data_IF_889621481275
#
_entry.id   IF_889621481275
#
_cell.length_a   1.000
_cell.length_b   1.000
_cell.length_c   1.000
_cell.angle_alpha   90.00
_cell.angle_beta   90.00
_cell.angle_gamma   90.00
#
_symmetry.space_group_name_H-M   'P 1'
#
loop_
_entity.id
_entity.type
_entity.pdbx_description
1 polymer ?
#
# COMPACT_ATOMS: atom_id res chain seq x y z
N UNK A 1 -2.50 -13.17 -47.58
CA UNK A 1 -2.71 -13.81 -46.24
C UNK A 1 -4.61 -14.12 -46.10
N UNK A 2 -4.78 -15.76 -46.48
CA UNK A 2 -6.59 -16.48 -45.62
C UNK A 2 -6.53 -16.05 -44.42
N UNK A 3 -7.79 -14.93 -44.47
CA UNK A 3 -8.73 -14.98 -43.61
C UNK A 3 -9.64 -15.97 -42.75
N UNK A 4 -9.58 -16.34 -41.74
CA UNK A 4 -9.72 -17.61 -41.45
C UNK A 4 -10.93 -16.77 -40.65
N UNK A 5 -12.46 -16.77 -40.99
CA UNK A 5 -13.81 -16.06 -39.82
C UNK A 5 -13.84 -17.03 -38.98
N UNK A 6 -14.11 -16.14 -38.05
CA UNK A 6 -14.81 -17.04 -36.79
C UNK A 6 -15.97 -17.73 -37.04
N UNK A 7 -15.51 -18.74 -36.22
CA UNK A 7 -17.46 -19.97 -36.71
C UNK A 7 -17.40 -19.66 -35.01
N UNK A 8 -19.20 -20.11 -35.02
CA UNK A 8 -19.73 -20.14 -33.56
C UNK A 8 -19.01 -20.95 -32.71
N UNK A 9 -18.84 -22.17 -32.47
CA UNK A 9 -18.39 -22.57 -31.33
C UNK A 9 -16.87 -21.92 -31.03
N UNK A 10 -16.32 -21.47 -31.67
CA UNK A 10 -15.06 -20.79 -31.41
C UNK A 10 -15.31 -19.22 -30.76
N UNK A 11 -16.29 -18.76 -30.93
CA UNK A 11 -16.94 -17.45 -31.02
C UNK A 11 -17.45 -18.17 -28.93
N UNK A 12 -18.28 -19.10 -28.68
CA UNK A 12 -18.87 -19.83 -27.75
C UNK A 12 -18.31 -20.17 -26.70
N UNK A 13 -17.06 -20.61 -27.40
CA UNK A 13 -15.82 -21.37 -26.24
C UNK A 13 -14.60 -20.15 -26.17
N UNK A 14 -15.06 -18.84 -27.03
CA UNK A 14 -14.49 -17.56 -26.17
C UNK A 14 -15.02 -16.87 -25.48
N UNK A 15 -16.56 -16.94 -25.50
CA UNK A 15 -17.21 -16.23 -24.67
C UNK A 15 -17.21 -17.53 -23.31
N UNK A 16 -17.18 -18.27 -23.41
CA UNK A 16 -17.10 -19.10 -21.82
C UNK A 16 -15.45 -19.10 -21.29
N UNK A 17 -14.89 -18.78 -22.12
CA UNK A 17 -13.52 -19.79 -21.48
C UNK A 17 -12.75 -18.07 -21.25
N UNK A 18 -13.32 -16.79 -21.77
CA UNK A 18 -12.33 -15.47 -21.73
C UNK A 18 -12.22 -14.81 -20.38
N UNK A 19 -11.22 -14.44 -19.58
CA UNK A 19 -11.43 -14.23 -18.06
C UNK A 19 -11.12 -15.52 -17.26
N UNK A 20 -11.31 -16.70 -17.62
CA UNK A 20 -11.51 -17.92 -16.86
C UNK A 20 -9.86 -18.47 -17.09
N UNK A 21 -9.69 -18.97 -18.04
CA UNK A 21 -8.64 -19.59 -18.44
C UNK A 21 -7.48 -18.55 -18.90
N UNK A 22 -6.34 -18.95 -18.77
CA UNK A 22 -5.24 -18.50 -19.36
C UNK A 22 -5.29 -18.44 -20.92
N UNK A 23 -5.16 -17.01 -21.48
CA UNK A 23 -4.65 -16.83 -22.50
C UNK A 23 -4.05 -17.57 -23.76
N UNK A 24 -3.01 -18.23 -23.43
CA UNK A 24 -2.03 -19.60 -24.09
C UNK A 24 -2.79 -20.71 -24.19
N UNK A 25 -3.47 -21.07 -23.12
CA UNK A 25 -4.55 -22.16 -23.87
C UNK A 25 -6.01 -21.94 -24.50
N UNK A 26 -6.20 -20.97 -24.44
CA UNK A 26 -7.44 -20.42 -25.65
C UNK A 26 -6.85 -20.31 -26.69
N UNK A 27 -5.04 -20.19 -26.51
CA UNK A 27 -4.53 -19.54 -28.05
C UNK A 27 -4.27 -21.34 -28.51
N UNK A 28 -3.92 -22.21 -27.43
CA UNK A 28 -3.85 -23.24 -28.00
C UNK A 28 -5.08 -24.06 -28.30
N UNK A 29 -6.11 -23.97 -27.81
CA UNK A 29 -7.47 -24.78 -28.38
C UNK A 29 -8.08 -23.83 -29.41
N UNK A 30 -8.32 -22.98 -29.83
CA UNK A 30 -8.62 -22.11 -30.98
C UNK A 30 -7.84 -22.37 -32.28
N UNK A 31 -6.25 -22.38 -31.97
CA UNK A 31 -4.95 -22.42 -32.81
C UNK A 31 -5.20 -20.99 -33.36
N UNK A 32 -5.77 -20.00 -32.91
CA UNK A 32 -5.11 -18.48 -33.31
C UNK A 32 -4.47 -17.57 -32.37
N UNK A 33 -3.88 -16.84 -32.81
CA UNK A 33 -2.83 -15.96 -32.46
C UNK A 33 -3.58 -14.81 -31.42
N UNK A 34 -2.71 -14.72 -30.19
CA UNK A 34 -3.47 -13.42 -29.11
C UNK A 34 -3.99 -12.43 -29.93
N UNK A 35 -3.34 -12.07 -30.88
CA UNK A 35 -3.97 -10.57 -31.10
C UNK A 35 -5.13 -10.79 -31.89
N UNK A 36 -5.28 -12.32 -32.62
CA UNK A 36 -6.61 -12.62 -33.20
C UNK A 36 -7.60 -12.77 -31.74
N UNK A 37 -7.65 -13.43 -30.99
CA UNK A 37 -8.49 -13.20 -30.09
C UNK A 37 -8.93 -12.33 -28.95
N UNK A 38 -7.81 -11.21 -28.66
CA UNK A 38 -8.14 -10.03 -28.16
C UNK A 38 -8.96 -9.37 -29.30
N UNK A 39 -8.58 -9.02 -30.37
CA UNK A 39 -9.66 -8.40 -31.47
C UNK A 39 -11.21 -8.62 -31.36
N UNK A 40 -10.64 -10.08 -31.20
CA UNK A 40 -12.69 -10.64 -31.55
C UNK A 40 -13.50 -10.55 -29.96
N UNK A 41 -12.62 -10.75 -28.66
CA UNK A 41 -12.88 -10.17 -27.46
C UNK A 41 -13.56 -9.06 -26.96
N UNK A 42 -12.26 -8.08 -27.53
CA UNK A 42 -12.82 -6.44 -27.98
C UNK A 42 -14.02 -6.51 -28.20
N UNK A 43 -14.20 -6.75 -29.66
CA UNK A 43 -15.51 -6.68 -30.27
C UNK A 43 -17.06 -7.51 -29.94
N UNK A 44 -16.71 -8.95 -29.22
CA UNK A 44 -17.57 -9.05 -28.26
C UNK A 44 -17.77 -8.61 -26.92
N UNK A 45 -17.16 -7.46 -26.07
CA UNK A 45 -16.88 -6.69 -25.12
C UNK A 45 -16.60 -7.43 -23.94
N UNK A 46 -16.17 -8.90 -24.11
CA UNK A 46 -15.61 -9.86 -23.27
C UNK A 46 -14.00 -9.30 -22.40
N UNK A 47 -13.25 -7.76 -23.35
CA UNK A 47 -12.81 -7.41 -21.76
C UNK A 47 -13.08 -6.41 -21.24
N UNK A 48 -14.25 -6.47 -20.93
CA UNK A 48 -14.74 -5.56 -19.59
C UNK A 48 -15.21 -6.36 -18.60
N UNK A 49 -15.33 -7.73 -18.46
CA UNK A 49 -15.29 -8.59 -17.49
C UNK A 49 -14.44 -8.33 -16.01
N UNK A 50 -14.42 -7.41 -15.64
CA UNK A 50 -13.42 -7.33 -14.28
C UNK A 50 -13.72 -8.47 -13.80
N UNK A 51 -12.51 -9.97 -12.94
CA UNK A 51 -12.88 -10.86 -12.54
C UNK A 51 -13.50 -10.78 -11.39
N UNK A 52 -14.58 -10.62 -10.43
CA UNK A 52 -15.10 -10.27 -9.54
C UNK A 52 -14.23 -10.86 -8.38
N UNK A 53 -13.67 -10.42 -7.50
CA UNK A 53 -13.37 -11.05 -5.62
C UNK A 53 -14.42 -11.96 -5.39
N UNK A 54 -13.58 -13.01 -4.70
CA UNK A 54 -14.73 -13.93 -3.96
C UNK A 54 -13.93 -13.43 -2.82
N UNK A 55 -14.61 -13.45 -1.82
CA UNK A 55 -14.53 -13.77 -0.47
C UNK A 55 -12.62 -13.62 0.27
N UNK A 56 -13.03 -15.22 -0.04
CA UNK A 56 -11.59 -16.06 -0.09
C UNK A 56 -9.88 -15.14 -0.92
N UNK A 57 -10.37 -14.64 -2.06
CA UNK A 57 -9.47 -13.66 -2.23
C UNK A 57 -9.30 -12.89 -1.47
N UNK A 58 -10.36 -12.29 -0.72
CA UNK A 58 -10.08 -10.84 0.13
C UNK A 58 -9.62 -10.90 0.93
N UNK A 59 -9.83 -12.07 2.01
CA UNK A 59 -8.93 -12.29 3.05
C UNK A 59 -8.20 -13.07 2.70
N UNK A 60 -7.76 -13.58 2.25
CA UNK A 60 -6.14 -14.05 1.78
C UNK A 60 -5.47 -12.77 1.25
N UNK A 61 -5.99 -11.81 0.84
CA UNK A 61 -5.22 -10.51 0.08
C UNK A 61 -5.01 -9.35 1.31
N UNK A 62 -5.75 -9.89 2.54
CA UNK A 62 -5.66 -9.18 3.73
C UNK A 62 -4.89 -9.17 4.65
N UNK A 63 -4.98 -10.76 4.79
CA UNK A 63 -4.03 -11.45 5.49
C UNK A 63 -2.56 -11.46 4.98
N UNK A 64 -2.17 -11.33 3.90
CA UNK A 64 -1.10 -11.52 2.78
C UNK A 64 -0.33 -10.60 2.29
N UNK A 65 -1.34 -9.59 2.52
CA UNK A 65 -0.92 -8.10 2.35
C UNK A 65 0.11 -7.35 3.32
N UNK A 66 1.09 -7.39 3.05
CA UNK A 66 2.04 -7.04 3.94
C UNK A 66 3.38 -7.56 4.63
N UNK A 67 3.08 -9.07 4.29
CA UNK A 67 3.95 -10.40 4.78
C UNK A 67 4.42 -11.23 3.63
N UNK A 68 4.03 -10.94 2.22
CA UNK A 68 4.16 -11.73 1.13
C UNK A 68 4.21 -10.67 0.22
N UNK A 69 5.68 -10.87 -0.48
CA UNK A 69 5.84 -10.30 -1.77
C UNK A 69 4.15 -10.19 -2.65
N UNK A 70 4.29 -9.12 -3.88
CA UNK A 70 2.97 -8.77 -4.19
C UNK A 70 3.39 -9.76 -5.39
N UNK A 71 4.34 -9.92 -5.93
CA UNK A 71 4.46 -11.28 -6.75
C UNK A 71 3.83 -12.50 -6.10
N UNK A 72 4.33 -12.50 -5.08
CA UNK A 72 3.54 -13.95 -4.50
C UNK A 72 2.41 -13.87 -4.43
N UNK A 73 1.72 -12.75 -3.80
CA UNK A 73 0.07 -12.95 -3.61
C UNK A 73 -0.47 -12.48 -5.20
N UNK A 74 0.32 -11.99 -6.33
CA UNK A 74 -0.25 -12.08 -7.49
C UNK A 74 -0.33 -13.39 -8.31
N UNK A 75 0.46 -14.18 -7.83
CA UNK A 75 0.89 -15.70 -8.65
C UNK A 75 -0.31 -16.92 -7.60
N UNK A 76 -0.49 -16.22 -6.35
CA UNK A 76 -1.42 -17.24 -5.50
C UNK A 76 -2.90 -16.85 -5.78
N UNK A 77 -3.46 -15.61 -5.78
CA UNK A 77 -4.28 -15.16 -6.58
C UNK A 77 -4.99 -14.99 -8.16
N UNK A 78 -3.74 -15.50 -8.81
CA UNK A 78 -4.26 -15.36 -10.17
C UNK A 78 -4.55 -13.86 -10.78
N UNK A 79 -4.07 -12.99 -10.16
CA UNK A 79 -4.45 -11.40 -10.79
C UNK A 79 -3.38 -10.66 -10.58
N UNK A 80 -3.34 -9.92 -12.02
CA UNK A 80 -2.28 -9.04 -12.36
C UNK A 80 -1.73 -8.00 -10.66
N UNK A 81 -0.36 -7.61 -10.93
CA UNK A 81 -0.07 -6.35 -9.63
C UNK A 81 -0.73 -5.52 -9.93
N UNK A 82 -1.34 -4.99 -10.61
CA UNK A 82 -1.98 -3.66 -10.42
C UNK A 82 -3.53 -4.12 -10.30
N UNK A 83 -4.16 -5.10 -10.48
CA UNK A 83 -5.20 -5.53 -9.54
C UNK A 83 -5.32 -5.85 -8.45
N UNK A 84 -4.28 -6.29 -7.59
CA UNK A 84 -4.38 -6.58 -6.51
C UNK A 84 -3.90 -5.02 -6.01
N UNK A 85 -3.22 -4.48 -6.37
CA UNK A 85 -2.73 -2.85 -5.81
C UNK A 85 -4.32 -2.27 -5.85
N UNK A 86 -4.75 -1.75 -6.89
CA UNK A 86 -6.19 -1.33 -6.59
C UNK A 86 -7.43 -2.03 -5.80
N UNK A 87 -7.50 -3.14 -5.89
CA UNK A 87 -8.11 -4.01 -4.41
C UNK A 87 -7.92 -3.76 -3.04
N UNK A 88 -6.21 -3.25 -2.88
CA UNK A 88 -6.01 -2.98 -1.71
C UNK A 88 -6.26 -1.12 -1.28
N UNK A 89 -5.96 -0.32 -2.27
CA UNK A 89 -6.06 0.68 -2.82
C UNK A 89 -7.99 0.34 -1.77
N UNK A 90 -8.89 -0.02 -2.48
CA UNK A 90 -10.46 -0.16 -2.23
C UNK A 90 -10.87 -0.68 -0.98
N UNK A 91 -9.88 -1.37 -0.26
CA UNK A 91 -9.98 -2.14 1.01
C UNK A 91 -9.14 -0.81 1.93
N UNK A 92 -8.80 0.31 1.49
CA UNK A 92 -7.95 0.52 2.65
C UNK A 92 -6.78 0.09 3.09
N UNK A 93 -6.04 -1.10 2.33
CA UNK A 93 -4.73 -1.76 3.31
C UNK A 93 -3.81 -0.91 3.14
N UNK A 94 -3.69 0.50 3.04
CA UNK A 94 -2.47 0.75 2.95
C UNK A 94 -1.24 0.89 1.88
N UNK A 95 -0.46 1.64 1.50
CA UNK A 95 0.93 1.00 0.80
C UNK A 95 1.52 -0.19 0.39
N UNK A 96 1.88 -0.93 -0.04
CA UNK A 96 2.11 -2.10 0.24
C UNK A 96 3.48 -2.41 0.72
N UNK A 97 4.18 -0.95 0.84
CA UNK A 97 5.78 -0.80 0.96
C UNK A 97 5.40 -0.89 2.62
N UNK A 98 4.86 -0.20 3.55
CA UNK A 98 4.86 -0.05 4.55
C UNK A 98 4.72 -2.18 4.71
N UNK A 99 4.07 -2.74 4.12
CA UNK A 99 3.77 -4.48 4.24
C UNK A 99 4.98 -5.00 3.47
N UNK A 100 6.33 -4.90 3.79
CA UNK A 100 6.95 -5.91 3.50
C UNK A 100 7.98 -6.47 4.93
N UNK A 101 7.13 -6.41 5.79
CA UNK A 101 7.12 -6.95 7.34
C UNK A 101 8.46 -6.65 8.23
N UNK A 102 9.35 -6.45 7.20
CA UNK A 102 11.09 -6.32 8.13
C UNK A 102 11.41 -4.78 7.72
N UNK A 103 11.20 -3.92 7.03
CA UNK A 103 12.23 -2.64 7.22
C UNK A 103 11.20 -1.60 6.71
N UNK A 104 11.52 -0.86 7.10
CA UNK A 104 10.65 0.45 7.12
C UNK A 104 12.10 1.16 5.91
N UNK A 105 11.81 2.17 4.77
CA UNK A 105 12.06 3.43 3.77
C UNK A 105 12.17 4.41 4.94
N UNK A 106 13.18 5.67 4.13
CA UNK A 106 12.69 7.06 4.66
C UNK A 106 11.66 7.28 4.04
N UNK A 107 11.33 6.86 2.64
CA UNK A 107 9.58 7.40 2.22
C UNK A 107 8.49 6.83 3.09
N UNK A 108 8.56 5.40 4.08
CA UNK A 108 7.87 4.90 4.71
C UNK A 108 7.76 5.70 5.83
N UNK A 109 9.06 5.72 6.68
CA UNK A 109 8.61 6.56 8.17
C UNK A 109 8.37 8.30 7.57
N UNK A 110 8.74 9.05 6.60
CA UNK A 110 8.11 9.97 5.90
C UNK A 110 6.52 10.34 5.94
N UNK A 111 6.08 8.80 5.18
CA UNK A 111 4.58 8.68 5.23
C UNK A 111 3.99 8.63 6.59
N UNK A 112 4.52 8.14 7.48
CA UNK A 112 3.81 7.42 8.83
C UNK A 112 3.75 9.03 9.86
N UNK A 113 4.99 9.40 9.67
CA UNK A 113 5.25 11.05 10.62
C UNK A 113 4.79 11.98 9.69
N UNK A 114 4.46 11.80 8.55
CA UNK A 114 4.03 12.80 7.85
C UNK A 114 5.01 14.08 7.51
N UNK A 115 6.26 13.74 7.40
CA UNK A 115 7.78 14.30 7.05
C UNK A 115 7.85 13.91 5.47
N UNK A 116 8.86 15.17 5.16
CA UNK A 116 9.97 14.86 3.83
C UNK A 116 10.79 13.93 4.28
N UNK A 117 10.80 12.74 3.42
CA UNK A 117 11.93 11.67 3.25
C UNK A 117 13.21 12.14 3.43
N UNK A 118 13.64 13.16 2.52
CA UNK A 118 15.22 13.64 3.08
C UNK A 118 15.22 14.25 4.68
N UNK A 119 14.43 14.54 5.04
CA UNK A 119 15.14 15.06 6.69
C UNK A 119 14.70 13.66 7.16
N UNK A 120 13.88 12.23 6.87
CA UNK A 120 14.12 11.07 7.67
C UNK A 120 15.80 10.75 7.20
N UNK A 121 15.95 10.72 5.53
CA UNK A 121 17.43 10.50 5.32
C UNK A 121 18.46 11.15 6.09
N UNK A 122 18.40 12.97 6.96
CA UNK A 122 19.63 13.00 7.29
C UNK A 122 18.65 12.73 8.95
N UNK A 123 18.15 12.05 9.19
CA UNK A 123 18.25 11.55 10.93
C UNK A 123 18.39 10.06 11.01
N UNK A 124 18.66 9.63 9.97
CA UNK A 124 19.57 8.07 9.37
C UNK A 124 21.19 8.27 9.71
N UNK A 125 21.60 9.69 8.89
CA UNK A 125 22.58 10.10 8.82
C UNK A 125 23.73 10.44 10.62
N UNK A 126 22.70 11.00 10.83
CA UNK A 126 22.52 11.83 11.80
C UNK A 126 22.97 10.79 12.82
N UNK A 127 22.26 9.42 13.06
CA UNK A 127 22.39 8.42 14.11
C UNK A 127 20.88 8.45 15.02
N UNK A 128 19.84 9.41 14.64
CA UNK A 128 18.75 8.86 15.35
C UNK A 128 18.20 7.86 15.09
N UNK A 129 18.21 7.58 14.01
CA UNK A 129 17.61 5.97 13.54
C UNK A 129 19.14 5.25 12.97
N UNK A 130 18.46 3.91 13.97
CA UNK A 130 19.47 2.76 13.17
C UNK A 130 18.89 2.01 11.86
N UNK A 131 19.76 2.03 11.35
CA UNK A 131 19.58 1.29 9.51
C UNK A 131 20.49 0.68 9.24
N UNK A 132 20.37 -0.16 8.18
CA UNK A 132 21.34 -0.42 7.24
C UNK A 132 21.17 -0.33 5.92
N UNK A 133 21.75 -0.32 5.30
CA UNK A 133 22.03 0.06 3.67
C UNK A 133 21.60 -1.29 2.74
N UNK A 134 21.53 -1.51 1.60
CA UNK A 134 21.07 -2.20 0.63
C UNK A 134 20.64 -2.03 -0.57
N UNK A 135 21.86 -2.95 -1.14
CA UNK A 135 21.53 -2.79 -2.89
C UNK A 135 22.61 -1.50 -3.12
N UNK A 136 22.98 -1.70 -4.55
CA UNK A 136 23.60 -0.78 -5.11
C UNK A 136 23.52 0.32 -4.85
N UNK A 137 22.22 0.86 -5.21
CA UNK A 137 21.61 2.11 -4.47
C UNK A 137 22.13 2.47 -3.15
N UNK A 138 22.14 3.48 -2.46
CA UNK A 138 22.18 3.28 -0.89
C UNK A 138 21.00 3.45 -0.81
N UNK A 139 20.07 2.66 -0.34
CA UNK A 139 18.41 2.25 0.31
C UNK A 139 18.58 1.76 1.77
N UNK A 140 18.20 3.08 2.91
CA UNK A 140 18.05 2.19 4.06
C UNK A 140 17.36 1.54 4.47
N UNK A 141 17.15 0.62 4.67
CA UNK A 141 16.48 -0.19 5.28
C UNK A 141 16.38 -0.11 7.44
N UNK A 142 15.05 0.54 7.67
CA UNK A 142 14.91 0.90 9.19
C UNK A 142 14.07 -0.20 10.05
N UNK A 143 14.49 -0.89 10.64
CA UNK A 143 13.92 -2.17 11.72
C UNK A 143 12.65 -1.70 12.32
N UNK A 144 11.25 -2.46 12.25
CA UNK A 144 10.20 -1.94 13.14
C UNK A 144 10.98 -1.25 14.34
N UNK A 145 11.89 -2.38 14.82
CA UNK A 145 11.87 -2.05 16.49
C UNK A 145 12.96 -0.60 16.70
N UNK A 146 13.55 -0.56 15.55
CA UNK A 146 14.87 0.53 15.37
C UNK A 146 14.05 2.10 15.19
N UNK A 147 12.59 2.00 14.31
CA UNK A 147 11.42 2.86 14.36
C UNK A 147 10.92 2.99 15.36
N UNK A 148 10.33 2.23 16.43
CA UNK A 148 9.96 2.69 17.37
C UNK A 148 11.24 3.11 18.83
N UNK A 149 12.13 2.63 18.69
CA UNK A 149 12.89 3.11 20.02
C UNK A 149 13.06 4.50 19.16
N UNK A 150 13.53 5.48 17.61
CA UNK A 150 13.22 6.55 17.73
C UNK A 150 11.95 7.10 18.12
N UNK A 151 10.98 6.69 18.17
CA UNK A 151 9.76 7.40 18.20
C UNK A 151 9.86 7.41 19.96
N UNK A 152 10.69 7.00 20.65
CA UNK A 152 10.47 6.63 22.08
C UNK A 152 11.64 7.84 22.97
N UNK A 153 12.92 7.46 22.34
CA UNK A 153 13.97 8.67 22.34
C UNK A 153 14.46 9.81 21.66
N UNK A 154 13.49 10.15 20.70
CA UNK A 154 13.55 11.36 20.08
C UNK A 154 12.03 12.06 20.21
N UNK A 155 11.12 12.45 20.99
CA UNK A 155 9.80 12.68 20.99
C UNK A 155 9.63 14.57 20.56
N UNK A 156 10.84 15.15 20.71
CA UNK A 156 10.84 16.46 19.97
C UNK A 156 11.10 16.35 18.35
N UNK A 157 11.20 15.20 17.61
CA UNK A 157 11.44 15.20 16.52
C UNK A 157 9.92 14.87 15.67
N UNK A 158 9.13 14.27 16.40
CA UNK A 158 7.96 13.73 15.93
C UNK A 158 6.71 14.38 16.18
N UNK A 159 5.43 14.79 15.66
CA UNK A 159 3.95 15.24 16.18
C UNK A 159 3.40 14.12 15.94
N UNK A 160 2.83 13.74 17.01
CA UNK A 160 1.87 12.81 17.10
C UNK A 160 0.59 13.32 16.64
N UNK A 161 0.36 14.33 16.63
CA UNK A 161 -0.86 15.01 16.43
C UNK A 161 -1.06 15.21 14.46
N UNK A 162 0.12 14.81 13.54
CA UNK A 162 0.05 15.24 12.71
C UNK A 162 0.21 13.62 12.13
N UNK A 163 0.97 12.74 12.70
CA UNK A 163 1.01 11.01 11.99
C UNK A 163 0.06 10.51 12.20
N UNK A 164 0.67 9.46 10.85
CA UNK A 164 -0.39 8.32 10.80
C UNK A 164 -0.46 7.31 12.09
N UNK A 165 -1.27 7.58 13.42
CA UNK A 165 -1.07 6.65 14.65
C UNK A 165 -2.02 5.18 14.17
N UNK A 166 -2.62 5.54 13.23
CA UNK A 166 -3.45 4.04 12.78
C UNK A 166 -2.56 3.01 12.71
N UNK A 167 -1.72 3.44 11.61
CA UNK A 167 -0.71 2.37 10.79
C UNK A 167 0.65 2.27 12.05
N UNK A 168 0.87 3.46 12.79
CA UNK A 168 2.41 3.90 13.45
C UNK A 168 1.63 2.39 15.00
N UNK A 169 0.00 2.07 15.69
CA UNK A 169 -0.23 1.14 16.62
C UNK A 169 0.42 -0.39 16.44
N UNK A 170 -0.02 -0.58 14.68
CA UNK A 170 0.95 -2.25 14.38
C UNK A 170 1.58 -2.47 15.11
N UNK A 171 2.97 -1.61 15.05
CA UNK A 171 4.47 -2.08 15.43
C UNK A 171 4.43 -1.41 17.28
N UNK A 172 3.20 -1.20 17.84
CA UNK A 172 3.59 -0.88 19.21
C UNK A 172 2.77 -1.73 20.27
N UNK A 173 1.68 -2.86 19.45
CA UNK A 173 0.95 -3.76 20.33
C UNK A 173 1.78 -5.02 20.46
N UNK A 174 2.11 -4.91 21.91
CA UNK A 174 2.96 -6.03 22.56
C UNK A 174 1.85 -6.13 23.39
N UNK A 175 1.19 -7.66 22.97
CA UNK A 175 -0.37 -7.79 24.34
C UNK A 175 -1.10 -7.22 23.98
N UNK A 176 -1.84 -6.20 23.12
CA UNK A 176 -3.14 -5.86 22.86
C UNK A 176 -2.78 -4.24 23.53
N UNK A 177 -2.04 -3.94 24.28
CA UNK A 177 -2.20 -2.92 25.04
C UNK A 177 -0.72 -1.99 24.38
N UNK A 178 -1.28 -0.21 24.58
CA UNK A 178 -0.22 0.90 23.84
C UNK A 178 0.88 0.80 25.31
N UNK A 179 2.06 0.82 24.72
CA UNK A 179 3.11 1.81 25.78
C UNK A 179 2.45 2.97 26.33
N UNK A 180 3.04 3.01 26.98
CA UNK A 180 2.23 4.29 28.38
C UNK A 180 3.05 5.72 27.86
N UNK A 181 4.09 5.45 27.58
CA UNK A 181 5.49 6.65 26.69
C UNK A 181 4.20 7.02 25.66
N UNK A 182 4.06 6.38 24.55
CA UNK A 182 3.31 6.57 23.63
C UNK A 182 2.00 7.62 23.65
N UNK A 183 0.86 6.67 24.57
CA UNK A 183 -0.37 7.55 25.05
C UNK A 183 -0.19 8.68 25.42
N UNK A 184 1.07 8.99 26.51
CA UNK A 184 1.37 10.27 27.17
C UNK A 184 1.73 10.87 25.72
N UNK A 185 2.56 10.77 25.08
CA UNK A 185 3.32 11.51 24.01
C UNK A 185 1.65 11.89 22.73
N UNK A 186 0.75 10.90 22.82
CA UNK A 186 -0.60 11.73 21.76
C UNK A 186 -1.05 12.61 22.46
N UNK A 187 -1.29 12.58 23.56
CA UNK A 187 -2.18 13.63 24.45
C UNK A 187 -1.12 14.77 24.41
N UNK A 188 -0.19 14.38 25.51
CA UNK A 188 0.23 16.23 25.34
C UNK A 188 0.51 16.62 23.78
N UNK A 189 0.55 16.24 22.65
CA UNK A 189 0.37 16.86 21.48
C UNK A 189 -0.82 17.39 20.99
N UNK A 190 -1.31 16.50 21.58
CA UNK A 190 -3.05 16.86 21.12
C UNK A 190 -3.44 18.18 21.34
N UNK A 191 -2.98 18.63 23.20
CA UNK A 191 -3.35 19.37 23.83
C UNK A 191 -2.74 20.83 23.44
N UNK A 192 -1.22 20.40 23.38
CA UNK A 192 -0.64 21.50 22.63
C UNK A 192 -0.94 22.22 21.60
N UNK A 193 -1.61 21.35 20.53
CA UNK A 193 -1.67 21.70 19.06
C UNK A 193 -3.43 22.71 19.62
N UNK A 194 -4.38 22.05 20.63
CA UNK A 194 -5.38 22.38 20.71
C UNK A 194 -5.00 23.39 20.92
N UNK A 195 -4.20 24.24 22.50
CA UNK A 195 -3.94 25.60 22.91
C UNK A 195 -3.57 26.38 21.85
N UNK A 196 -2.68 25.82 20.96
CA UNK A 196 -2.24 26.76 19.92
C UNK A 196 -3.16 26.89 19.07
N UNK A 197 -4.23 26.50 18.91
CA UNK A 197 -5.27 26.61 17.78
C UNK A 197 -6.11 27.95 18.15
N UNK A 198 -6.38 27.71 19.77
CA UNK A 198 -7.00 28.97 20.46
C UNK A 198 -6.53 30.47 20.19
N UNK A 199 -5.32 30.01 20.66
CA UNK A 199 -4.04 31.62 20.77
C UNK A 199 -4.25 32.55 19.71
N UNK A 200 -3.60 31.06 18.10
CA UNK A 200 -4.08 31.95 16.61
C UNK A 200 -5.69 31.89 16.73
N UNK A 201 -6.82 32.33 17.29
CA UNK A 201 -7.63 32.65 17.32
C UNK A 201 -7.90 33.87 17.68
N UNK A 202 -7.97 34.02 18.63
CA UNK A 202 -7.88 35.13 19.99
C UNK A 202 -6.89 36.37 19.37
N UNK A 203 -5.13 35.75 18.41
CA UNK A 203 -4.76 36.63 18.20
C UNK A 203 -4.74 37.38 16.90
N UNK A 204 -5.78 36.86 15.65
CA UNK A 204 -6.80 36.89 14.76
C UNK A 204 -7.69 37.63 15.02
N UNK A 205 -8.50 37.05 15.76
CA UNK A 205 -9.86 38.12 16.43
C UNK A 205 -9.41 39.65 16.52
N UNK A 206 -8.10 39.78 17.76
CA UNK A 206 -7.46 41.11 17.81
C UNK A 206 -7.16 42.17 16.90
N UNK A 207 -6.71 40.99 15.91
CA UNK A 207 -6.30 41.98 14.55
C UNK A 207 -7.24 42.58 13.71
N UNK A 208 -8.40 41.70 14.11
CA UNK A 208 -9.96 42.22 12.54
C UNK A 208 -10.98 43.50 13.38
N UNK A 209 -10.52 43.91 14.70
CA UNK A 209 -10.81 44.89 15.64
C UNK A 209 -10.28 46.17 15.99
N UNK A 210 -9.08 46.23 15.70
CA UNK A 210 -8.62 47.44 15.24
C UNK A 210 -8.45 47.70 13.61
#
# INVERSE_FOLDING_TARGET
MIYRKWNDDEIQYLKDNYGTKNIEEIENKLKRSRNSIFKKAKRLNLTNTMKKWKEEEINYLIEKWGHEPMEKISKQLNRSNNAIKKKAIQLQLGPSRIANGEFLTTGDIGYLLNKDPSLIYGWIKDGYIKSRKFGEKKIFQVKAEDFILFLKEHPQKWDASRARLDFIKGYLHIEFKLPDWFIRKVEYDKEKNMKKNIINYESNYVQIIQ
#
